data_IF_264820223039
#
_entry.id   IF_264820223039
#
_cell.length_a   1.000
_cell.length_b   1.000
_cell.length_c   1.000
_cell.angle_alpha   90.00
_cell.angle_beta   90.00
_cell.angle_gamma   90.00
#
_symmetry.space_group_name_H-M   'P 1'
#
loop_
_entity.id
_entity.type
_entity.pdbx_description
1 polymer ?
#
# COMPACT_ATOMS: atom_id res chain seq x y z
N UNK A 1 -4.00 -10.33 -14.48
CA UNK A 1 -2.20 -10.07 -14.43
C UNK A 1 -2.52 -9.09 -13.70
N UNK A 2 -3.41 -8.22 -13.57
CA UNK A 2 -3.28 -6.49 -13.15
C UNK A 2 -4.06 -6.52 -12.15
N UNK A 3 -4.90 -7.35 -11.85
CA UNK A 3 -6.15 -6.99 -10.71
C UNK A 3 -5.45 -7.22 -9.03
N UNK A 4 -5.79 -6.18 -8.59
CA UNK A 4 -5.35 -5.85 -6.95
C UNK A 4 -6.23 -5.78 -6.00
N UNK A 5 -6.92 -6.87 -6.07
CA UNK A 5 -8.14 -6.60 -4.72
C UNK A 5 -7.42 -6.12 -3.17
N UNK A 6 -8.38 -5.15 -2.84
CA UNK A 6 -7.82 -4.70 -1.50
C UNK A 6 -8.66 -5.76 -0.34
N UNK A 7 -7.98 -5.84 0.78
CA UNK A 7 -9.14 -6.59 1.98
C UNK A 7 -9.90 -5.71 2.34
N UNK A 8 -10.51 -6.13 3.90
CA UNK A 8 -11.24 -4.97 4.39
C UNK A 8 -10.68 -4.39 5.22
N UNK A 9 -10.87 -3.27 5.50
CA UNK A 9 -10.69 -1.87 6.16
C UNK A 9 -10.70 -2.70 7.91
N UNK A 10 -11.34 -3.13 8.06
CA UNK A 10 -11.62 -4.21 9.17
C UNK A 10 -10.65 -5.09 9.89
N UNK A 11 -9.57 -5.69 8.99
CA UNK A 11 -8.78 -6.57 9.23
C UNK A 11 -7.24 -5.75 9.81
N UNK A 12 -7.20 -6.11 11.03
CA UNK A 12 -5.74 -5.82 11.79
C UNK A 12 -4.99 -6.85 12.19
N UNK A 13 -4.08 -6.96 11.47
CA UNK A 13 -3.24 -8.28 11.70
C UNK A 13 -1.99 -7.80 12.59
N UNK A 14 -2.12 -6.55 13.59
CA UNK A 14 -1.15 -6.30 14.45
C UNK A 14 -2.04 -6.52 15.88
N UNK A 15 -3.42 -6.38 15.59
CA UNK A 15 -4.20 -6.29 16.76
C UNK A 15 -3.58 -6.58 17.94
N UNK A 16 -3.75 -5.98 19.36
CA UNK A 16 -3.04 -6.50 20.63
C UNK A 16 -4.09 -7.27 21.02
N UNK A 17 -5.14 -7.28 21.24
CA UNK A 17 -5.90 -7.86 21.75
C UNK A 17 -6.37 -9.66 20.78
N UNK A 18 -6.01 -10.60 21.83
CA UNK A 18 -5.80 -12.38 20.98
C UNK A 18 -7.15 -12.38 20.62
N UNK A 19 -8.47 -12.14 20.85
CA UNK A 19 -9.97 -12.35 20.00
C UNK A 19 -9.96 -11.36 18.75
N UNK A 20 -9.44 -10.26 18.76
CA UNK A 20 -9.37 -9.53 17.75
C UNK A 20 -8.22 -9.77 16.83
N UNK A 21 -7.07 -10.06 17.18
CA UNK A 21 -6.33 -10.80 16.55
C UNK A 21 -6.35 -12.33 15.69
N UNK A 22 -7.46 -13.01 16.10
CA UNK A 22 -7.51 -13.95 15.74
C UNK A 22 -8.87 -14.13 14.44
N UNK A 23 -9.99 -13.30 15.16
CA UNK A 23 -10.57 -12.61 14.14
C UNK A 23 -10.11 -12.20 12.64
N UNK A 24 -8.86 -11.34 12.84
CA UNK A 24 -8.28 -10.77 11.96
C UNK A 24 -7.59 -11.80 11.08
N UNK A 25 -7.04 -12.45 11.81
CA UNK A 25 -6.12 -13.59 10.93
C UNK A 25 -7.12 -14.47 9.74
N UNK A 26 -8.49 -14.88 10.63
CA UNK A 26 -9.18 -15.63 10.21
C UNK A 26 -9.89 -15.09 8.57
N UNK A 27 -10.01 -13.67 8.48
CA UNK A 27 -10.63 -12.86 7.79
C UNK A 27 -9.38 -12.71 6.72
N UNK A 28 -8.43 -12.29 7.33
CA UNK A 28 -6.94 -12.47 6.06
C UNK A 28 -7.51 -13.48 5.47
N UNK A 29 -6.98 -14.84 6.38
CA UNK A 29 -6.78 -16.12 5.39
C UNK A 29 -7.96 -16.48 4.52
N UNK A 30 -9.30 -16.11 4.99
CA UNK A 30 -10.53 -16.45 3.78
C UNK A 30 -10.24 -15.20 2.65
N UNK A 31 -10.22 -13.90 2.59
CA UNK A 31 -9.63 -13.20 1.48
C UNK A 31 -8.33 -13.78 0.53
N UNK A 32 -7.38 -14.16 0.96
CA UNK A 32 -5.99 -14.69 0.92
C UNK A 32 -6.88 -16.21 -0.38
N UNK A 33 -7.56 -16.96 0.30
CA UNK A 33 -8.12 -18.02 0.02
C UNK A 33 -9.13 -17.83 -1.19
N UNK A 34 -9.78 -16.53 -0.92
CA UNK A 34 -11.04 -16.18 -2.09
C UNK A 34 -9.94 -15.82 -3.54
N UNK A 35 -9.08 -15.15 -2.70
CA UNK A 35 -8.13 -14.77 -4.29
C UNK A 35 -7.68 -15.75 -5.30
N UNK A 36 -7.05 -17.01 -3.97
CA UNK A 36 -6.42 -18.24 -5.07
C UNK A 36 -7.63 -18.93 -5.77
N UNK A 37 -9.02 -18.99 -5.40
CA UNK A 37 -9.86 -19.77 -6.00
C UNK A 37 -10.37 -18.77 -7.26
N UNK A 38 -10.11 -17.44 -7.88
CA UNK A 38 -10.80 -16.69 -8.45
C UNK A 38 -9.29 -16.57 -8.85
N UNK A 39 -8.11 -17.18 -9.10
CA UNK A 39 -6.75 -17.44 -9.94
C UNK A 39 -6.02 -16.29 -9.80
N UNK A 40 -6.62 -15.11 -8.92
CA UNK A 40 -5.61 -13.72 -8.48
C UNK A 40 -4.31 -14.11 -7.91
N UNK A 41 -3.47 -13.10 -8.03
CA UNK A 41 -1.83 -13.61 -7.88
C UNK A 41 -1.39 -12.19 -6.35
N UNK A 42 -2.64 -11.07 -6.42
CA UNK A 42 -1.99 -10.16 -5.14
C UNK A 42 -3.43 -9.90 -4.68
N UNK A 43 -2.93 -9.22 -3.03
CA UNK A 43 -4.36 -9.17 -2.43
C UNK A 43 -3.56 -7.65 -1.32
N UNK A 44 -4.20 -6.74 -1.91
CA UNK A 44 -3.71 -5.41 -0.95
C UNK A 44 -4.37 -5.75 0.15
N UNK A 45 -3.82 -4.68 1.35
CA UNK A 45 -3.99 -4.66 2.71
C UNK A 45 -3.20 -3.51 3.72
N UNK A 46 -3.98 -2.93 4.18
CA UNK A 46 -3.61 -2.02 5.56
C UNK A 46 -2.35 -2.88 6.48
N UNK A 47 -1.92 -2.78 7.17
CA UNK A 47 -0.66 -3.45 8.01
C UNK A 47 -1.62 -4.25 9.30
N UNK A 48 -1.90 -2.39 9.72
CA UNK A 48 -2.73 -2.50 10.66
C UNK A 48 -2.75 -1.81 12.07
N UNK A 49 -2.90 -1.95 13.12
CA UNK A 49 -2.65 -0.63 14.48
C UNK A 49 -2.59 -1.40 15.63
N UNK A 50 -1.37 -0.44 16.22
CA UNK A 50 -1.02 -0.52 17.71
C UNK A 50 -2.42 -0.72 18.74
N UNK A 51 -3.40 0.17 18.47
CA UNK A 51 -4.15 0.93 18.92
C UNK A 51 -3.70 1.68 20.56
N UNK A 52 -2.43 1.70 20.35
CA UNK A 52 -1.69 2.51 21.73
C UNK A 52 -1.97 1.41 22.64
N UNK A 53 -1.97 0.07 22.53
CA UNK A 53 -1.58 -0.97 23.71
C UNK A 53 -0.61 -1.82 23.30
N UNK A 54 -0.08 -1.67 22.57
CA UNK A 54 1.58 -1.99 22.32
C UNK A 54 2.76 -1.50 21.53
N UNK A 55 3.45 -1.82 21.65
CA UNK A 55 4.83 -1.30 21.00
C UNK A 55 5.01 -0.95 19.50
N UNK A 56 5.38 -0.33 18.86
CA UNK A 56 5.25 -0.15 17.32
C UNK A 56 6.12 -1.69 16.51
N UNK A 57 7.03 -1.94 17.37
CA UNK A 57 7.66 -2.87 17.12
C UNK A 57 7.02 -4.52 17.70
N UNK A 58 6.44 -4.54 18.44
CA UNK A 58 5.33 -5.61 19.11
C UNK A 58 4.50 -5.83 17.43
N UNK A 59 3.76 -4.60 17.64
CA UNK A 59 2.71 -4.49 16.44
C UNK A 59 3.22 -5.04 15.36
N UNK A 60 4.07 -4.71 14.78
CA UNK A 60 4.60 -5.12 13.46
C UNK A 60 5.45 -6.53 13.21
N UNK A 61 5.54 -6.68 14.13
CA UNK A 61 6.03 -8.48 14.31
C UNK A 61 4.98 -9.26 14.68
N UNK A 62 3.86 -8.77 15.05
CA UNK A 62 1.98 -9.72 15.12
C UNK A 62 1.85 -9.51 13.89
N UNK A 63 2.01 -8.69 12.58
CA UNK A 63 1.48 -8.22 11.51
C UNK A 63 2.40 -9.14 10.82
N UNK A 64 3.93 -9.54 11.08
CA UNK A 64 4.50 -10.09 9.73
C UNK A 64 4.87 -11.69 10.53
N UNK A 65 4.02 -12.09 11.51
CA UNK A 65 3.26 -13.59 12.45
C UNK A 65 2.39 -13.72 11.52
N UNK A 66 1.05 -12.99 11.16
CA UNK A 66 0.23 -13.09 10.59
C UNK A 66 -0.44 -13.42 9.25
N UNK A 67 1.00 -12.87 8.62
CA UNK A 67 1.09 -13.39 7.15
C UNK A 67 2.16 -14.37 6.98
N UNK A 68 2.66 -14.50 7.68
CA UNK A 68 3.46 -16.01 7.84
C UNK A 68 2.33 -17.43 8.06
N UNK A 69 1.49 -17.21 8.76
CA UNK A 69 0.67 -17.96 9.75
C UNK A 69 -0.20 -18.45 7.99
N UNK A 70 -0.53 -17.26 7.21
CA UNK A 70 -1.53 -17.02 6.01
C UNK A 70 -0.72 -17.66 5.15
N UNK A 71 0.34 -17.63 4.80
CA UNK A 71 1.27 -18.20 3.38
C UNK A 71 1.32 -19.13 3.93
N UNK A 72 1.49 -19.69 4.53
CA UNK A 72 1.65 -21.17 4.81
C UNK A 72 0.80 -22.40 4.42
N UNK A 73 -0.86 -21.77 4.14
CA UNK A 73 -2.06 -22.23 4.32
C UNK A 73 -2.55 -21.75 2.88
N UNK A 74 -1.70 -21.42 2.28
CA UNK A 74 -1.91 -20.81 0.75
C UNK A 74 -0.60 -20.83 -0.38
N UNK A 75 -0.94 -20.84 -1.46
CA UNK A 75 0.26 -21.33 -2.39
C UNK A 75 0.64 -20.14 -3.14
N UNK A 76 -0.07 -19.31 -3.86
CA UNK A 76 -0.04 -18.58 -5.02
C UNK A 76 -0.37 -17.36 -5.05
N UNK A 77 -0.97 -16.67 -3.81
CA UNK A 77 -0.94 -15.49 -3.86
C UNK A 77 -0.18 -14.65 -3.10
N UNK A 78 0.36 -12.85 -3.29
CA UNK A 78 1.24 -12.49 -2.87
C UNK A 78 0.44 -11.57 -1.76
N UNK A 79 0.79 -11.30 -0.58
CA UNK A 79 0.58 -10.51 0.25
C UNK A 79 1.02 -9.16 -0.18
N UNK A 80 0.43 -7.66 -0.36
CA UNK A 80 0.51 -6.77 -0.73
C UNK A 80 0.57 -5.89 0.20
N UNK A 81 1.53 -5.40 1.02
CA UNK A 81 1.27 -4.62 2.25
C UNK A 81 1.15 -2.85 1.81
N UNK A 82 -0.02 -2.59 1.90
CA UNK A 82 -0.25 -0.97 1.65
C UNK A 82 0.37 -0.15 2.54
N UNK A 83 1.48 1.11 1.94
CA UNK A 83 1.94 2.02 3.24
C UNK A 83 0.58 2.72 3.34
N UNK A 84 0.71 3.41 4.50
CA UNK A 84 -0.47 4.03 5.27
C UNK A 84 -0.18 5.57 5.70
N UNK A 85 -0.91 6.38 5.50
CA UNK A 85 -0.68 7.97 6.26
C UNK A 85 -0.55 7.86 7.77
N UNK A 86 -0.83 7.17 8.42
CA UNK A 86 -0.20 6.98 9.78
C UNK A 86 -1.28 7.84 10.86
N UNK A 87 -2.86 7.33 9.71
CA UNK A 87 -4.06 8.24 10.58
C UNK A 87 -4.11 7.59 12.20
N UNK A 88 -4.32 8.24 13.23
CA UNK A 88 -4.00 7.37 15.02
C UNK A 88 -3.15 6.47 15.23
N UNK A 89 -3.12 5.31 15.20
CA UNK A 89 -2.18 4.40 15.59
C UNK A 89 -1.40 3.41 14.24
N UNK A 90 -2.26 3.66 12.88
CA UNK A 90 -2.09 2.89 12.18
C UNK A 90 -0.50 2.72 11.63
N UNK A 91 0.09 1.68 11.71
CA UNK A 91 1.34 0.89 11.32
C UNK A 91 1.48 1.34 8.95
N UNK A 92 2.92 1.47 9.10
CA UNK A 92 3.03 1.71 7.19
C UNK A 92 3.17 2.80 7.15
N UNK A 93 3.01 3.64 7.96
CA UNK A 93 3.34 5.28 7.36
C UNK A 93 5.12 5.28 6.85
N UNK A 94 5.60 5.07 7.57
CA UNK A 94 7.39 4.98 7.61
C UNK A 94 8.39 3.44 6.54
N UNK A 95 8.55 3.84 5.61
CA UNK A 95 9.56 3.29 5.02
C UNK A 95 9.89 1.07 5.98
N UNK A 96 10.70 1.99 6.74
CA UNK A 96 10.86 1.02 7.91
C UNK A 96 10.25 -0.02 8.53
N UNK A 97 8.65 0.73 8.79
CA UNK A 97 7.85 0.16 9.28
C UNK A 97 7.56 -1.47 8.14
N UNK A 98 7.21 -1.08 7.28
CA UNK A 98 7.26 -2.05 5.66
C UNK A 98 8.52 -3.05 5.68
N UNK A 99 9.69 -2.70 5.30
CA UNK A 99 11.26 -3.40 5.77
C UNK A 99 11.03 -4.29 7.00
N UNK A 100 10.54 -3.69 8.29
CA UNK A 100 10.36 -4.58 9.47
C UNK A 100 9.97 -6.06 9.46
N UNK A 101 8.39 -5.62 8.38
CA UNK A 101 7.22 -6.85 8.27
C UNK A 101 7.93 -7.67 7.50
N UNK A 102 8.53 -7.27 5.94
CA UNK A 102 9.11 -8.11 5.05
C UNK A 102 10.33 -8.79 5.40
N UNK A 103 11.23 -8.77 6.42
CA UNK A 103 12.31 -8.80 6.85
C UNK A 103 11.96 -10.51 7.67
N UNK A 104 11.03 -9.99 8.17
CA UNK A 104 10.56 -11.56 9.02
C UNK A 104 9.02 -12.40 8.87
N UNK A 105 8.48 -11.98 7.22
CA UNK A 105 7.45 -12.77 6.42
C UNK A 105 9.36 -14.20 6.32
N UNK A 106 8.97 -15.07 6.16
CA UNK A 106 9.36 -16.41 5.65
C UNK A 106 9.41 -16.62 4.22
N UNK A 107 8.15 -16.22 3.32
CA UNK A 107 8.70 -17.02 2.17
C UNK A 107 8.32 -15.05 1.10
N UNK A 108 9.58 -14.90 1.10
CA UNK A 108 10.07 -13.40 0.57
C UNK A 108 9.35 -13.20 -0.73
N UNK A 109 9.55 -14.58 -1.60
CA UNK A 109 8.39 -14.34 -2.58
C UNK A 109 7.07 -13.74 -2.90
N UNK A 110 6.07 -14.43 -1.68
CA UNK A 110 4.72 -14.05 -1.54
C UNK A 110 5.03 -12.74 -0.75
N UNK A 111 5.81 -12.11 -0.77
CA UNK A 111 5.16 -10.34 0.19
C UNK A 111 5.75 -9.32 -0.99
N UNK A 112 4.68 -8.39 -0.67
CA UNK A 112 5.24 -7.25 -1.73
C UNK A 112 4.87 -5.65 -0.99
N UNK A 113 4.86 -4.93 -1.68
CA UNK A 113 4.28 -3.85 -1.16
C UNK A 113 3.50 -2.96 -2.71
N UNK A 114 2.44 -1.98 -2.33
CA UNK A 114 1.47 -1.39 -2.75
C UNK A 114 1.83 0.35 -2.42
N UNK A 115 2.29 1.06 -2.63
CA UNK A 115 2.49 2.97 -2.63
C UNK A 115 1.44 3.19 -3.24
N UNK A 116 0.46 4.19 -1.72
CA UNK A 116 -0.51 4.87 -2.19
C UNK A 116 0.00 6.22 -2.17
N UNK A 117 0.14 7.29 -2.89
CA UNK A 117 0.75 8.35 -3.44
C UNK A 117 0.40 9.24 -2.37
N UNK A 118 -1.07 9.12 -1.84
CA UNK A 118 -1.99 10.15 -0.76
C UNK A 118 -1.42 9.78 0.32
N UNK A 119 -1.32 8.53 0.63
CA UNK A 119 -0.74 8.09 2.09
C UNK A 119 0.79 7.97 1.96
N UNK A 120 1.47 8.61 1.33
CA UNK A 120 2.82 8.96 1.00
C UNK A 120 3.02 10.27 1.33
N UNK A 121 2.58 10.75 0.92
CA UNK A 121 2.70 12.51 1.04
C UNK A 121 1.89 12.72 2.29
N UNK A 122 0.77 12.87 2.93
CA UNK A 122 0.39 12.31 4.30
C UNK A 122 1.03 12.15 5.35
N UNK A 123 2.34 11.10 4.85
CA UNK A 123 2.82 10.60 5.92
C UNK A 123 4.32 11.28 5.95
N UNK A 124 4.36 12.45 5.03
CA UNK A 124 5.43 12.99 5.62
C UNK A 124 6.60 12.75 4.23
N UNK A 125 6.49 12.37 3.41
CA UNK A 125 7.43 11.99 1.99
C UNK A 125 6.98 12.86 1.19
N UNK A 126 7.68 13.75 0.68
CA UNK A 126 7.40 15.19 -0.17
C UNK A 126 7.70 14.92 -1.84
N UNK A 127 6.71 14.25 -2.16
CA UNK A 127 6.35 13.95 -3.62
C UNK A 127 6.66 14.82 -4.27
N UNK A 128 6.53 16.18 -4.17
CA UNK A 128 7.17 17.10 -5.42
C UNK A 128 8.18 17.95 -5.25
N UNK A 129 8.64 17.77 -4.33
CA UNK A 129 10.10 18.73 -4.15
C UNK A 129 11.36 17.87 -3.85
N UNK A 130 11.02 16.49 -3.34
CA UNK A 130 11.95 15.65 -2.97
C UNK A 130 11.78 14.40 -3.94
N UNK A 131 10.96 14.41 -5.24
CA UNK A 131 10.75 13.17 -5.71
C UNK A 131 11.64 11.87 -5.50
N UNK A 132 13.37 12.53 -6.71
CA UNK A 132 14.23 11.53 -6.28
C UNK A 132 14.27 10.81 -4.96
N UNK A 133 14.61 11.65 -4.20
CA UNK A 133 14.78 11.42 -2.41
C UNK A 133 13.81 10.53 -2.07
N UNK A 134 12.86 10.68 -2.02
CA UNK A 134 11.26 9.89 -1.79
C UNK A 134 11.68 8.60 -2.24
N UNK A 135 11.79 7.98 -3.56
CA UNK A 135 12.08 6.98 -4.15
C UNK A 135 13.02 6.07 -4.22
N UNK A 136 14.55 7.34 -4.08
CA UNK A 136 15.62 6.33 -3.40
C UNK A 136 15.84 5.79 -2.25
N UNK A 137 15.12 6.38 -1.19
CA UNK A 137 15.38 6.21 0.34
C UNK A 137 14.09 4.76 -0.10
N UNK A 138 13.02 4.71 -0.89
CA UNK A 138 12.61 3.73 -0.43
C UNK A 138 12.99 2.35 -1.28
N UNK A 139 14.18 2.16 -1.98
CA UNK A 139 15.26 0.93 -2.42
C UNK A 139 16.20 1.46 -1.69
N UNK A 140 16.53 2.06 -1.24
CA UNK A 140 17.57 1.60 0.30
C UNK A 140 16.44 0.81 1.47
N UNK A 141 15.60 1.17 1.92
CA UNK A 141 14.79 1.09 2.94
C UNK A 141 14.28 -0.27 2.65
N UNK A 142 13.38 -0.36 1.63
CA UNK A 142 12.43 -1.42 1.20
C UNK A 142 12.79 -2.20 -0.09
N UNK A 143 13.52 -1.89 -1.07
CA UNK A 143 13.86 -1.76 -2.37
C UNK A 143 12.53 -2.09 -3.65
N UNK A 144 12.97 -1.57 -4.70
CA UNK A 144 11.68 -1.91 -5.50
C UNK A 144 11.73 -3.30 -6.17
N UNK A 145 12.42 -4.26 -5.79
CA UNK A 145 12.05 -5.86 -5.82
C UNK A 145 11.18 -6.07 -5.29
N UNK A 146 10.43 -5.26 -4.38
CA UNK A 146 9.34 -5.67 -3.14
C UNK A 146 7.47 -5.28 -3.87
N UNK A 147 8.03 -3.92 -4.32
CA UNK A 147 6.88 -3.30 -5.09
C UNK A 147 5.96 -3.81 -6.21
N UNK A 148 5.17 -3.85 -6.09
CA UNK A 148 3.80 -4.52 -6.63
C UNK A 148 3.08 -3.75 -7.21
N UNK A 149 2.31 -2.89 -6.60
CA UNK A 149 1.25 -2.20 -7.43
C UNK A 149 1.76 -0.49 -6.71
N UNK A 150 0.59 0.69 -7.44
CA UNK A 150 0.75 2.02 -6.77
C UNK A 150 -1.06 1.97 -6.92
N UNK A 151 -1.10 3.00 -5.79
CA UNK A 151 -2.51 3.57 -5.80
C UNK A 151 -2.35 5.21 -6.06
N UNK A 152 -2.86 5.30 -7.32
CA UNK A 152 -2.49 6.82 -7.81
C UNK A 152 -3.75 7.37 -7.23
N UNK A 153 -3.25 8.51 -6.44
CA UNK A 153 -4.82 9.55 -5.38
C UNK A 153 -3.57 10.44 -5.44
N UNK A 154 -4.25 12.15 -5.60
CA UNK A 154 -4.27 13.05 -5.20
C UNK A 154 -5.19 12.84 -3.47
N UNK A 155 -4.35 13.90 -2.82
CA UNK A 155 -4.32 14.20 -1.12
C UNK A 155 -5.46 15.02 -1.14
N UNK A 156 -5.97 15.61 -0.51
CA UNK A 156 -6.97 16.71 0.31
C UNK A 156 -6.33 17.05 1.18
N UNK A 157 -5.20 16.38 2.03
CA UNK A 157 -4.53 17.40 2.91
C UNK A 157 -2.86 17.30 2.84
N UNK A 158 -2.80 18.14 3.73
CA UNK A 158 -1.39 18.70 3.65
C UNK A 158 -0.38 17.84 3.96
N UNK A 159 0.72 17.79 3.00
CA UNK A 159 2.18 16.83 3.44
C UNK A 159 2.83 16.91 4.99
N UNK A 160 3.03 15.41 5.32
CA UNK A 160 2.49 15.50 6.59
C UNK A 160 1.57 14.91 7.81
N UNK A 161 0.44 15.81 7.69
CA UNK A 161 -0.67 15.70 7.97
C UNK A 161 -1.29 14.27 8.80
N UNK A 162 -0.72 13.41 8.13
CA UNK A 162 -0.93 12.02 8.74
C UNK A 162 -2.36 11.99 8.83
N UNK A 163 -3.37 12.02 7.33
CA UNK A 163 -5.25 12.45 6.97
C UNK A 163 -5.00 11.70 6.24
N UNK A 164 -5.61 10.39 6.01
CA UNK A 164 -6.00 9.67 4.83
C UNK A 164 -7.51 10.77 4.84
N UNK A 165 -7.38 11.44 3.41
CA UNK A 165 -8.29 11.83 2.58
C UNK A 165 -7.72 12.03 1.26
N UNK A 166 -8.29 11.02 0.23
CA UNK A 166 -7.99 11.16 -1.07
C UNK A 166 -8.89 11.92 -2.04
N UNK A 167 -8.00 12.90 -2.80
CA UNK A 167 -8.75 13.77 -4.33
C UNK A 167 -8.29 13.47 -5.30
N UNK A 168 -9.56 13.85 -6.30
CA UNK A 168 -9.41 12.87 -7.70
C UNK A 168 -7.58 14.03 -8.41
N UNK A 169 -7.36 13.59 -9.02
CA UNK A 169 -6.12 13.73 -9.58
C UNK A 169 -6.50 15.49 -10.38
N UNK A 170 -4.84 15.72 -9.40
CA UNK A 170 -4.73 17.13 -9.76
C UNK A 170 -5.51 17.89 -9.02
N UNK A 171 -6.74 17.24 -8.32
CA UNK A 171 -7.49 18.37 -7.55
C UNK A 171 -7.22 19.01 -5.87
N UNK A 172 -6.35 18.04 -5.88
CA UNK A 172 -5.48 17.96 -4.17
C UNK A 172 -3.87 18.41 -4.23
N UNK A 173 -3.47 18.27 -3.12
CA UNK A 173 -2.32 19.39 -2.74
C UNK A 173 -0.82 18.59 -3.57
N UNK A 174 -1.12 17.13 -4.08
CA UNK A 174 0.01 16.70 -4.82
C UNK A 174 -0.32 16.98 -6.35
N UNK A 175 -1.15 17.21 -7.02
CA UNK A 175 -1.21 18.00 -8.44
C UNK A 175 -0.71 16.92 -9.07
N UNK A 176 -1.45 17.51 -10.78
CA UNK A 176 -0.75 17.08 -12.13
C UNK A 176 0.94 16.72 -12.32
N UNK A 177 1.78 17.92 -11.74
CA UNK A 177 3.05 17.66 -11.91
C UNK A 177 3.80 16.22 -11.41
N UNK A 178 3.48 16.21 -10.33
CA UNK A 178 3.95 14.67 -9.92
C UNK A 178 3.63 13.87 -10.45
N UNK A 179 1.84 13.70 -11.12
CA UNK A 179 1.42 12.09 -11.56
C UNK A 179 2.64 12.39 -13.20
N UNK A 180 2.41 13.48 -13.97
CA UNK A 180 3.02 13.10 -14.98
C UNK A 180 4.65 13.01 -15.27
N UNK A 181 5.42 13.40 -13.89
CA UNK A 181 6.46 12.75 -13.75
C UNK A 181 6.72 11.35 -13.40
N UNK A 182 6.00 10.46 -12.99
CA UNK A 182 5.77 9.13 -11.86
C UNK A 182 4.98 8.31 -13.40
N UNK A 183 4.10 8.66 -14.50
CA UNK A 183 3.58 8.06 -15.79
C UNK A 183 5.11 8.22 -16.56
N UNK A 184 5.96 9.08 -16.60
CA UNK A 184 7.11 8.64 -17.12
C UNK A 184 8.65 7.98 -17.07
N UNK A 185 7.76 7.66 -15.51
CA UNK A 185 9.38 7.08 -15.00
C UNK A 185 9.40 5.82 -14.90
N UNK A 186 10.25 5.16 -15.66
CA UNK A 186 10.36 3.54 -16.46
C UNK A 186 10.06 2.51 -14.70
N UNK A 187 10.67 3.14 -13.57
CA UNK A 187 10.78 2.01 -12.47
C UNK A 187 9.24 1.83 -12.06
N UNK A 188 8.06 2.38 -12.89
CA UNK A 188 6.92 1.90 -12.60
C UNK A 188 6.29 1.38 -13.68
N UNK A 189 6.96 0.73 -14.95
CA UNK A 189 6.65 0.21 -15.65
C UNK A 189 5.80 -1.31 -15.42
N UNK A 190 4.91 -1.37 -16.18
CA UNK A 190 4.36 -2.82 -16.03
C UNK A 190 4.39 -3.29 -14.35
N UNK A 191 3.33 -2.79 -13.49
CA UNK A 191 2.73 -2.60 -12.43
C UNK A 191 1.27 -2.42 -12.60
N UNK A 192 0.37 -3.03 -11.83
CA UNK A 192 -0.82 -2.15 -11.61
C UNK A 192 -0.52 -0.71 -10.87
N UNK A 193 -1.72 -0.20 -11.44
CA UNK A 193 -1.88 1.70 -11.38
C UNK A 193 -2.99 1.94 -10.94
N UNK A 194 -3.55 1.93 -10.02
CA UNK A 194 -5.03 1.93 -9.42
C UNK A 194 -5.37 3.35 -8.87
N UNK A 195 -6.63 3.68 -9.00
CA UNK A 195 -7.17 4.38 -8.86
C UNK A 195 -8.16 4.58 -7.75
N UNK A 196 -8.31 5.16 -6.67
CA UNK A 196 -9.51 5.65 -5.35
C UNK A 196 -9.46 6.47 -5.64
N UNK A 197 -9.52 7.71 -6.20
CA UNK A 197 -10.01 8.66 -6.09
C UNK A 197 -11.60 8.95 -6.19
N UNK A 198 -11.69 10.22 -5.31
CA UNK A 198 -13.71 10.20 -4.58
C UNK A 198 -14.61 10.10 -5.46
N UNK A 199 -14.31 10.99 -7.04
CA UNK A 199 -15.32 11.47 -7.87
C UNK A 199 -15.19 10.40 -9.27
N UNK A 200 -16.05 9.23 -9.01
CA UNK A 200 -16.61 7.91 -10.04
C UNK A 200 -16.39 8.72 -11.61
N UNK A 201 -16.98 9.70 -11.65
CA UNK A 201 -17.64 10.51 -12.80
C UNK A 201 -16.17 10.86 -13.39
N UNK A 202 -14.97 10.96 -12.87
CA UNK A 202 -13.52 11.56 -13.79
C UNK A 202 -12.87 10.42 -14.01
N UNK A 203 -13.09 9.12 -13.53
CA UNK A 203 -12.07 7.74 -13.43
C UNK A 203 -12.16 7.87 -15.05
N UNK A 204 -13.05 7.87 -15.64
CA UNK A 204 -12.89 7.86 -17.31
C UNK A 204 -11.98 8.71 -18.03
N UNK A 205 -11.92 10.13 -17.54
CA UNK A 205 -10.75 11.36 -17.86
C UNK A 205 -9.61 10.75 -17.11
N UNK A 206 -9.45 10.56 -16.41
CA UNK A 206 -8.15 10.62 -15.38
C UNK A 206 -7.41 9.28 -15.46
N UNK A 207 -7.63 8.02 -16.09
CA UNK A 207 -7.34 6.76 -16.97
C UNK A 207 -6.73 7.49 -17.87
N UNK A 208 -7.65 7.93 -19.05
CA UNK A 208 -6.75 8.08 -20.21
C UNK A 208 -5.97 9.26 -20.48
N UNK A 209 -6.09 10.31 -19.17
CA UNK A 209 -5.00 11.22 -19.35
C UNK A 209 -3.51 10.41 -19.00
N UNK A 210 -3.60 9.45 -17.96
CA UNK A 210 -2.63 8.99 -17.33
C UNK A 210 -2.43 8.16 -18.31
N UNK A 211 -2.98 7.14 -19.14
CA UNK A 211 -2.42 6.09 -20.28
C UNK A 211 -1.54 7.78 -21.66
N UNK A 212 -2.25 8.27 -21.57
CA UNK A 212 -1.64 9.55 -22.66
C UNK A 212 0.12 9.40 -22.27
N UNK A 213 0.31 9.69 -20.96
CA UNK A 213 1.40 10.34 -20.32
C UNK A 213 2.39 9.09 -20.58
N UNK A 214 1.74 7.65 -20.24
CA UNK A 214 2.55 6.79 -20.60
C UNK A 214 3.24 6.22 -21.66
N UNK A 215 2.57 6.58 -22.67
CA UNK A 215 2.15 6.09 -24.17
C UNK A 215 3.44 6.89 -25.09
N UNK A 216 3.56 8.77 -24.18
CA UNK A 216 4.60 9.28 -24.63
C UNK A 216 5.74 9.61 -24.21
N UNK A 217 6.34 8.52 -23.66
CA UNK A 217 6.98 8.32 -23.07
C UNK A 217 8.71 7.84 -24.58
#
# INVERSE_FOLDING_TARGET
EYILPHDSYLINLGHPEPEGLEKSRAAFLDEMQRCEQLGLKLLNFHPGSHLNKISVEDCLSLIAESINITLEKTKEVTAVIENTAGQGSNLGNEFWHLKYIIDRVEDKTRVGVCLDTCHTFTAGYDLLEDYEKVFNEFEEVVGFQYLRAMHLNDSKKALGSRVDRHDSIGKGFIGFPFFEKLMRDPRFDNMPLILETIDETLWPQEIAWLRELSESK
#
